data_IF_524104835323
#
_entry.id   IF_524104835323
#
_cell.length_a   1.000
_cell.length_b   1.000
_cell.length_c   1.000
_cell.angle_alpha   90.00
_cell.angle_beta   90.00
_cell.angle_gamma   90.00
#
_symmetry.space_group_name_H-M   'P 1'
#
loop_
_entity.id
_entity.type
_entity.pdbx_description
1 polymer ?
#
# COMPACT_ATOMS: atom_id res chain seq x y z
N UNK A 1 13.35 -21.60 -12.39
CA UNK A 1 12.61 -22.51 -11.47
C UNK A 1 12.09 -21.67 -10.14
N UNK A 2 10.92 -21.52 -9.71
CA UNK A 2 10.86 -20.97 -8.31
C UNK A 2 11.48 -21.78 -7.15
N UNK A 3 12.50 -21.61 -5.97
CA UNK A 3 12.45 -22.74 -4.99
C UNK A 3 11.12 -22.96 -4.11
N UNK A 4 10.87 -24.17 -5.15
CA UNK A 4 9.80 -24.67 -4.06
C UNK A 4 10.90 -25.90 -3.11
N UNK A 5 11.07 -25.47 -1.94
CA UNK A 5 12.58 -26.50 -1.30
C UNK A 5 11.54 -26.39 0.15
N UNK A 6 11.85 -27.40 0.67
CA UNK A 6 11.17 -28.50 1.38
C UNK A 6 11.62 -27.08 2.73
N UNK A 7 11.71 -26.99 3.89
CA UNK A 7 11.44 -25.89 5.09
C UNK A 7 13.46 -26.00 5.74
N UNK A 8 13.49 -26.93 5.28
CA UNK A 8 15.24 -27.57 6.10
C UNK A 8 16.28 -26.58 4.63
N UNK A 9 16.48 -25.82 3.81
CA UNK A 9 17.50 -24.94 2.89
C UNK A 9 17.23 -23.56 2.64
N UNK A 10 16.85 -22.98 3.33
CA UNK A 10 17.04 -21.61 3.49
C UNK A 10 18.06 -21.13 4.03
N UNK A 11 19.45 -21.35 3.05
CA UNK A 11 20.44 -20.93 3.79
C UNK A 11 20.63 -19.42 2.79
N UNK A 12 20.59 -18.47 3.51
CA UNK A 12 20.77 -17.40 3.20
C UNK A 12 19.74 -16.06 2.70
N UNK A 13 18.57 -16.01 3.40
CA UNK A 13 17.59 -15.03 2.69
C UNK A 13 18.69 -13.61 3.66
N UNK A 14 18.89 -12.86 3.20
CA UNK A 14 19.36 -11.34 3.74
C UNK A 14 18.06 -10.72 3.73
N UNK A 15 17.72 -10.16 5.25
CA UNK A 15 16.36 -9.54 5.20
C UNK A 15 16.34 -7.81 4.94
N UNK A 16 17.68 -7.64 4.62
CA UNK A 16 17.99 -5.92 4.64
C UNK A 16 18.16 -5.36 3.02
N UNK A 17 17.77 -6.06 2.04
CA UNK A 17 18.10 -5.60 0.53
C UNK A 17 16.73 -4.97 0.53
N UNK A 18 15.76 -4.85 1.06
CA UNK A 18 14.57 -3.77 0.74
C UNK A 18 13.39 -3.89 2.13
N UNK A 19 13.26 -2.48 2.11
CA UNK A 19 13.40 -1.82 3.35
C UNK A 19 11.75 -2.14 3.65
N UNK A 20 11.19 -2.17 5.18
CA UNK A 20 10.06 -2.39 6.10
C UNK A 20 9.29 -3.70 5.38
N UNK A 21 8.40 -4.10 6.50
CA UNK A 21 7.11 -5.42 6.11
C UNK A 21 6.45 -4.88 5.17
N UNK A 22 5.87 -3.51 4.70
CA UNK A 22 4.60 -3.44 4.32
C UNK A 22 5.41 -2.99 3.20
N UNK A 23 6.61 -2.56 2.68
CA UNK A 23 6.98 -3.08 1.06
C UNK A 23 7.17 -4.21 0.64
N UNK A 24 7.35 -5.07 1.52
CA UNK A 24 6.93 -6.60 1.83
C UNK A 24 5.74 -7.51 1.44
N UNK A 25 4.38 -7.17 1.81
CA UNK A 25 3.20 -6.99 1.21
C UNK A 25 2.93 -6.75 -0.13
N UNK A 26 3.71 -5.32 -0.10
CA UNK A 26 3.70 -4.82 -1.63
C UNK A 26 3.62 -5.68 -2.72
N UNK A 27 5.82 -6.39 -2.39
CA UNK A 27 6.34 -6.63 -3.82
C UNK A 27 5.29 -8.09 -4.12
N UNK A 28 5.34 -8.96 -2.70
CA UNK A 28 4.54 -10.31 -2.88
C UNK A 28 3.56 -9.95 -3.27
N UNK A 29 2.08 -9.48 -3.02
CA UNK A 29 0.83 -9.02 -3.86
C UNK A 29 0.98 -8.62 -4.96
N UNK A 30 1.68 -7.63 -6.09
CA UNK A 30 1.76 -7.71 -7.33
C UNK A 30 2.54 -9.07 -8.25
N UNK A 31 3.34 -9.64 -7.31
CA UNK A 31 4.56 -10.70 -8.25
C UNK A 31 3.31 -11.72 -7.97
N UNK A 32 2.23 -12.20 -7.35
CA UNK A 32 1.12 -13.30 -6.98
C UNK A 32 -0.15 -12.63 -7.83
N UNK A 33 -0.40 -11.46 -8.19
CA UNK A 33 -1.21 -10.69 -9.37
C UNK A 33 -0.51 -11.41 -10.78
N UNK A 34 0.47 -10.72 -10.67
CA UNK A 34 0.99 -10.88 -12.41
C UNK A 34 1.12 -12.28 -12.62
N UNK A 35 2.12 -13.24 -12.05
CA UNK A 35 2.07 -14.40 -12.58
C UNK A 35 0.66 -15.48 -12.26
N UNK A 36 -0.13 -14.85 -11.64
CA UNK A 36 -1.28 -15.84 -11.90
C UNK A 36 -2.29 -14.84 -12.53
N UNK A 37 -1.92 -13.92 -13.44
CA UNK A 37 -2.23 -13.08 -14.30
C UNK A 37 -1.40 -14.15 -16.04
N UNK A 38 -0.35 -14.61 -15.67
CA UNK A 38 0.56 -15.08 -16.64
C UNK A 38 0.25 -16.63 -16.46
N UNK A 39 -0.36 -17.30 -15.84
CA UNK A 39 -0.82 -18.63 -15.63
C UNK A 39 -2.32 -19.06 -16.09
N UNK A 40 -3.16 -17.83 -16.28
CA UNK A 40 -4.19 -17.73 -17.40
C UNK A 40 -4.06 -17.19 -18.65
N UNK A 41 -3.34 -17.06 -19.31
CA UNK A 41 -2.35 -16.62 -20.59
C UNK A 41 -2.41 -15.20 -20.68
N UNK A 42 -1.56 -14.51 -19.73
CA UNK A 42 -1.42 -12.97 -19.97
C UNK A 42 -0.01 -13.53 -20.56
N UNK A 43 0.36 -12.64 -20.95
CA UNK A 43 1.92 -12.54 -21.45
C UNK A 43 2.33 -11.24 -20.64
N UNK A 44 3.26 -11.15 -20.01
CA UNK A 44 4.31 -10.28 -19.17
C UNK A 44 4.22 -8.54 -20.20
N UNK A 45 4.76 -9.28 -21.32
CA UNK A 45 5.08 -7.65 -22.15
C UNK A 45 4.11 -7.00 -22.79
N UNK A 46 2.76 -7.52 -22.63
CA UNK A 46 1.36 -7.40 -22.92
C UNK A 46 0.62 -6.38 -21.88
N UNK A 47 0.99 -6.57 -20.62
CA UNK A 47 0.68 -6.35 -19.38
C UNK A 47 0.68 -4.71 -19.27
N UNK A 48 -0.40 -4.01 -18.86
CA UNK A 48 -0.56 -2.59 -18.99
C UNK A 48 -1.05 -2.43 -17.89
N UNK A 49 -0.48 -1.70 -16.74
CA UNK A 49 0.02 -1.11 -15.38
C UNK A 49 -0.96 0.23 -15.57
N UNK A 50 -1.91 0.69 -14.71
CA UNK A 50 -2.55 1.79 -14.04
C UNK A 50 -2.19 2.27 -12.49
N UNK A 51 -1.64 3.29 -12.27
CA UNK A 51 -1.21 3.74 -10.88
C UNK A 51 -2.33 4.55 -9.95
N UNK A 52 -3.24 4.43 -8.74
CA UNK A 52 -3.80 5.65 -8.19
C UNK A 52 -3.57 5.04 -6.97
N UNK A 53 -3.66 6.28 -6.41
CA UNK A 53 -3.86 6.41 -5.07
C UNK A 53 -2.28 7.23 -4.73
N UNK A 54 -2.07 6.96 -3.01
CA UNK A 54 -0.86 7.71 -2.46
C UNK A 54 -1.48 8.73 -2.30
N UNK A 55 -2.42 9.36 -2.11
CA UNK A 55 -3.06 10.74 -1.70
C UNK A 55 -2.98 11.03 0.16
N UNK A 56 -2.50 12.02 0.25
CA UNK A 56 -2.17 12.98 1.51
C UNK A 56 -3.37 13.33 2.11
N UNK A 57 -4.79 12.60 2.55
CA UNK A 57 -5.90 12.73 3.02
C UNK A 57 -6.07 13.49 4.50
N UNK A 58 -4.83 13.21 5.10
CA UNK A 58 -4.64 14.09 6.14
C UNK A 58 -3.54 13.91 6.50
N UNK A 59 -2.56 14.80 7.24
CA UNK A 59 -1.64 14.81 8.16
C UNK A 59 -0.19 15.89 7.58
N UNK A 60 -0.01 17.10 8.94
CA UNK A 60 1.20 17.24 9.38
C UNK A 60 2.13 16.05 9.83
N UNK A 61 3.21 15.70 9.20
CA UNK A 61 4.09 15.05 10.07
C UNK A 61 4.17 13.55 9.70
N UNK A 62 4.35 12.44 10.48
CA UNK A 62 4.40 11.06 10.06
C UNK A 62 3.76 10.21 8.83
N UNK A 63 2.56 10.81 8.45
CA UNK A 63 1.35 9.91 7.80
C UNK A 63 1.98 10.82 6.83
N UNK A 64 1.77 11.66 6.48
CA UNK A 64 2.71 12.65 5.17
C UNK A 64 3.28 11.65 4.13
N UNK A 65 4.22 11.02 4.70
CA UNK A 65 5.33 10.09 3.99
C UNK A 65 5.50 8.72 3.63
N UNK A 66 4.33 8.58 4.25
CA UNK A 66 3.41 6.86 3.22
C UNK A 66 3.37 6.90 2.24
N UNK A 67 2.53 7.75 1.67
CA UNK A 67 1.79 7.97 0.46
C UNK A 67 2.63 8.88 -0.81
N UNK A 68 4.35 9.30 0.13
CA UNK A 68 4.98 9.27 -0.76
C UNK A 68 5.86 8.61 -1.30
N UNK A 69 6.50 7.80 0.01
CA UNK A 69 7.10 6.27 -0.25
C UNK A 69 6.61 5.42 -1.04
N UNK A 70 4.78 5.49 -0.98
CA UNK A 70 4.28 4.25 -1.57
C UNK A 70 4.71 4.27 -3.32
N UNK A 71 4.43 5.80 -3.47
CA UNK A 71 4.38 6.40 -5.05
C UNK A 71 5.95 6.37 -5.41
N UNK A 72 6.92 6.65 -4.66
CA UNK A 72 8.22 6.16 -4.94
C UNK A 72 8.53 4.73 -5.20
N UNK A 73 7.87 3.87 -4.13
CA UNK A 73 8.10 2.05 -4.30
C UNK A 73 7.54 1.85 -5.59
N UNK A 74 6.18 2.19 -6.07
CA UNK A 74 5.06 1.63 -7.07
C UNK A 74 6.10 2.14 -8.26
N UNK A 75 6.36 3.63 -8.12
CA UNK A 75 7.14 3.83 -9.81
C UNK A 75 8.48 3.07 -9.90
N UNK A 76 9.04 2.85 -9.03
CA UNK A 76 10.62 2.11 -8.89
C UNK A 76 10.42 0.95 -9.56
N UNK A 77 9.55 0.05 -8.97
CA UNK A 77 8.76 -1.79 -8.74
C UNK A 77 8.42 -1.28 -10.37
N UNK A 78 7.30 -0.51 -10.81
CA UNK A 78 7.00 -0.44 -12.50
C UNK A 78 7.95 -0.64 -13.67
N UNK A 79 9.21 0.47 -12.94
CA UNK A 79 10.18 0.54 -13.71
C UNK A 79 11.07 -0.71 -14.07
N UNK A 80 11.39 -1.29 -12.85
CA UNK A 80 12.56 -2.24 -12.54
C UNK A 80 11.94 -3.57 -13.36
N UNK A 81 10.30 -3.48 -12.59
CA UNK A 81 9.68 -4.99 -13.52
C UNK A 81 9.56 -4.63 -15.50
N UNK A 82 9.98 -3.85 -15.75
CA UNK A 82 9.44 -3.69 -17.26
C UNK A 82 8.57 -3.14 -17.78
N UNK A 83 7.49 -3.27 -16.74
CA UNK A 83 6.19 -3.00 -16.89
C UNK A 83 5.69 -2.06 -17.47
N UNK A 84 4.73 -2.24 -18.87
CA UNK A 84 3.72 -0.89 -19.70
C UNK A 84 2.84 0.04 -18.63
N UNK A 85 3.61 1.10 -18.12
CA UNK A 85 2.28 2.33 -17.70
C UNK A 85 1.47 2.73 -18.43
N UNK A 86 0.32 2.46 -18.50
CA UNK A 86 -0.57 3.21 -19.42
C UNK A 86 -1.37 3.97 -18.65
N UNK A 87 -1.04 4.80 -17.52
CA UNK A 87 -1.76 5.82 -16.84
C UNK A 87 -1.62 6.05 -15.24
N UNK A 88 -1.47 7.24 -14.95
CA UNK A 88 -1.61 7.20 -13.35
C UNK A 88 -2.64 8.40 -12.60
N UNK A 89 -3.19 8.51 -11.75
CA UNK A 89 -3.53 9.34 -10.85
C UNK A 89 -2.93 9.37 -9.00
N UNK A 90 -1.83 9.61 -8.98
CA UNK A 90 -1.18 9.90 -7.68
C UNK A 90 -1.05 10.69 -7.00
N UNK A 91 -0.60 10.50 -5.83
CA UNK A 91 -0.98 12.06 -4.62
C UNK A 91 -1.99 12.98 -5.06
N UNK A 92 -2.00 14.32 -4.29
CA UNK A 92 -3.92 14.61 -3.79
C UNK A 92 -4.09 14.54 -2.45
N UNK A 93 -4.70 15.61 -2.23
CA UNK A 93 -5.23 15.87 -0.49
C UNK A 93 -6.37 15.27 -0.35
N UNK A 94 -6.87 14.58 -1.50
CA UNK A 94 -8.56 13.75 -1.10
C UNK A 94 -8.16 12.21 -1.61
N UNK A 95 -9.28 11.58 -0.77
CA UNK A 95 -9.23 10.33 -1.03
C UNK A 95 -9.71 9.92 -1.96
N UNK A 96 -9.54 9.22 -2.78
CA UNK A 96 -10.01 8.65 -4.19
C UNK A 96 -10.76 7.64 -4.29
N UNK A 97 -12.05 7.41 -5.00
CA UNK A 97 -12.66 5.70 -5.46
C UNK A 97 -12.24 5.72 -6.79
N UNK A 98 -11.82 4.69 -7.10
CA UNK A 98 -11.00 3.78 -8.48
C UNK A 98 -12.23 2.84 -8.83
N UNK A 99 -12.61 2.57 -9.81
CA UNK A 99 -13.27 1.98 -10.35
C UNK A 99 -12.61 1.27 -11.90
N UNK A 100 -12.55 -0.10 -11.45
CA UNK A 100 -11.52 -0.31 -12.53
C UNK A 100 -12.53 -1.55 -13.64
N UNK A 101 -12.81 -1.26 -14.90
CA UNK A 101 -13.20 -2.36 -16.13
C UNK A 101 -11.63 -3.24 -17.03
N UNK A 102 -11.29 -4.55 -15.90
CA UNK A 102 -10.31 -5.43 -16.68
C UNK A 102 -10.42 -5.86 -18.10
N UNK A 103 -11.88 -5.46 -18.11
CA UNK A 103 -11.87 -6.41 -20.07
C UNK A 103 -12.01 -5.32 -20.60
N UNK A 104 -11.91 -3.97 -20.67
CA UNK A 104 -11.51 -2.96 -21.43
C UNK A 104 -10.31 -2.19 -20.76
N UNK A 105 -9.89 -2.63 -19.68
CA UNK A 105 -8.75 -1.75 -19.16
C UNK A 105 -9.01 -0.08 -18.82
N UNK A 106 -10.18 0.19 -18.92
CA UNK A 106 -10.63 1.84 -18.15
C UNK A 106 -10.95 1.80 -16.92
N UNK A 107 -10.80 2.70 -16.45
CA UNK A 107 -10.36 3.10 -14.93
C UNK A 107 -11.03 4.78 -14.85
N UNK A 108 -12.23 4.36 -13.77
CA UNK A 108 -12.73 5.99 -13.03
C UNK A 108 -12.55 6.32 -12.03
N UNK A 109 -11.90 7.58 -11.53
CA UNK A 109 -11.45 8.04 -10.52
C UNK A 109 -12.29 8.88 -10.03
N UNK A 110 -13.06 8.99 -9.00
CA UNK A 110 -13.71 10.13 -8.11
C UNK A 110 -12.74 10.73 -6.88
N UNK A 111 -12.45 11.96 -6.88
CA UNK A 111 -12.18 12.17 -5.78
C UNK A 111 -13.17 12.58 -4.85
N UNK A 112 -12.97 12.49 -3.80
CA UNK A 112 -13.78 12.63 -2.43
C UNK A 112 -13.66 14.32 -1.99
N UNK A 113 -14.16 15.11 -2.59
CA UNK A 113 -13.91 16.29 -1.82
C UNK A 113 -13.80 16.53 -0.63
N UNK A 114 -15.73 16.15 -0.37
CA UNK A 114 -16.83 16.78 0.74
C UNK A 114 -16.07 15.91 1.79
N UNK A 115 -15.07 14.52 1.70
CA UNK A 115 -15.32 13.68 3.08
C UNK A 115 -14.32 14.37 3.63
N UNK A 116 -13.36 15.36 2.94
CA UNK A 116 -12.34 15.17 4.62
C UNK A 116 -12.75 15.76 6.24
N UNK A 117 -13.73 16.87 5.69
CA UNK A 117 -14.36 17.50 7.26
C UNK A 117 -15.18 16.11 8.18
N UNK A 118 -15.95 15.36 8.10
CA UNK A 118 -16.29 14.62 8.76
C UNK A 118 -15.33 13.67 9.24
N UNK A 119 -14.49 13.01 8.08
CA UNK A 119 -13.37 12.28 8.36
C UNK A 119 -12.05 12.57 9.22
N UNK A 120 -11.96 13.82 9.33
CA UNK A 120 -10.83 14.82 10.18
C UNK A 120 -11.27 14.70 11.61
N UNK A 121 -13.02 15.60 11.25
CA UNK A 121 -13.62 14.79 12.99
C UNK A 121 -13.54 14.16 14.11
N UNK A 122 -13.96 12.40 13.12
CA UNK A 122 -14.01 11.37 13.23
C UNK A 122 -12.75 11.08 14.22
N UNK A 123 -11.60 11.02 12.86
CA UNK A 123 -9.62 10.45 13.70
C UNK A 123 -9.84 11.39 14.47
N UNK A 124 -10.03 12.41 14.49
CA UNK A 124 -9.72 13.25 15.90
C UNK A 124 -10.02 13.10 17.22
N UNK A 125 -11.68 12.36 16.75
CA UNK A 125 -11.89 11.88 17.97
C UNK A 125 -11.51 10.51 18.38
N UNK A 126 -11.06 9.92 17.54
CA UNK A 126 -10.34 8.05 17.42
C UNK A 126 -9.16 8.29 18.43
N UNK A 127 -8.37 9.06 17.12
CA UNK A 127 -6.75 9.11 17.91
C UNK A 127 -6.91 9.87 20.02
N UNK A 128 -7.71 10.85 20.22
CA UNK A 128 -7.85 11.41 21.58
C UNK A 128 -8.18 10.08 22.41
N UNK A 129 -9.36 9.39 22.19
CA UNK A 129 -9.49 8.02 22.54
C UNK A 129 -7.99 6.94 23.03
N UNK A 130 -7.41 6.68 22.02
CA UNK A 130 -6.38 5.67 22.13
C UNK A 130 -5.58 6.29 22.76
N UNK A 131 -5.25 7.99 22.51
CA UNK A 131 -4.33 8.59 23.91
C UNK A 131 -4.87 8.39 25.09
N UNK A 132 -5.96 8.42 25.62
CA UNK A 132 -6.56 8.42 26.71
C UNK A 132 -7.03 6.80 27.53
N UNK A 133 -6.94 5.70 26.35
CA UNK A 133 -6.60 4.48 27.22
C UNK A 133 -5.63 4.34 27.25
N UNK A 134 -3.98 4.11 25.89
CA UNK A 134 -2.93 4.43 26.20
C UNK A 134 -2.45 4.77 27.62
N UNK A 135 -3.39 6.09 28.32
CA UNK A 135 -3.04 6.73 29.56
C UNK A 135 -3.37 5.92 30.89
N UNK A 136 -4.55 5.05 30.64
CA UNK A 136 -5.44 4.53 31.40
C UNK A 136 -4.37 3.13 32.21
N UNK A 137 -3.76 2.68 31.10
CA UNK A 137 -3.11 1.39 30.86
C UNK A 137 -1.34 1.22 31.53
N UNK A 138 -1.43 2.60 31.11
CA UNK A 138 0.21 3.03 32.09
C UNK A 138 -0.22 3.24 33.79
N UNK A 139 -1.63 3.79 34.04
CA UNK A 139 -1.89 4.49 35.11
C UNK A 139 -2.17 2.80 36.52
N UNK A 140 -2.59 1.68 35.58
CA UNK A 140 -3.36 0.54 36.35
C UNK A 140 -1.92 -0.26 36.13
N UNK A 141 -0.63 -0.15 35.96
CA UNK A 141 0.46 -0.34 36.40
C UNK A 141 0.77 -0.56 38.32
N UNK A 142 -0.23 -1.19 38.81
CA UNK A 142 -0.41 -0.23 40.19
C UNK A 142 0.62 -1.93 40.50
N UNK A 143 1.89 -2.33 41.23
CA UNK A 143 2.69 -3.32 41.85
C UNK A 143 1.90 -4.15 42.90
N UNK A 144 2.23 -5.41 41.97
CA UNK A 144 1.76 -6.43 42.72
C UNK A 144 2.69 -7.04 43.43
N UNK A 145 2.66 -6.94 44.65
CA UNK A 145 4.13 -7.21 45.79
C UNK A 145 3.30 -9.01 45.35
#
# INVERSE_FOLDING_TARGET
>A
MLPFGDADNIEGWDPTQWRSNAARYGNYAMELLINTLIQQGAVKSRLRVKLFGGGMVMGTGKQANVGEKNIEFIRNYVKNEGLNLAGEDLGSEFPRKVVFDPITGKAWVKKLRGYRAEVEAEEISYKRRLVNEAKRDDDDSAELF
#
